data_IF_283568318156
#
_entry.id   IF_283568318156
#
_cell.length_a   1.000
_cell.length_b   1.000
_cell.length_c   1.000
_cell.angle_alpha   90.00
_cell.angle_beta   90.00
_cell.angle_gamma   90.00
#
_symmetry.space_group_name_H-M   'P 1'
#
loop_
_entity.id
_entity.type
_entity.pdbx_description
1 polymer ?
#
# COMPACT_ATOMS: atom_id res chain seq x y z
N UNK A 1 -11.88 13.31 -1.40
CA UNK A 1 -10.30 13.28 -1.83
C UNK A 1 -9.60 14.26 -1.98
N UNK A 2 -8.39 13.96 -1.09
CA UNK A 2 -7.29 14.95 -1.03
C UNK A 2 -6.17 14.77 -2.14
N UNK A 3 -5.31 15.91 -2.33
CA UNK A 3 -4.53 16.01 -3.05
C UNK A 3 -3.10 16.24 -2.48
N UNK A 4 -2.17 15.27 -2.57
CA UNK A 4 -1.36 15.38 -1.52
C UNK A 4 -0.17 15.55 -2.59
N UNK A 5 0.79 16.64 -2.32
CA UNK A 5 2.15 16.70 -3.46
C UNK A 5 3.12 15.92 -2.17
N UNK A 6 4.31 15.21 -3.04
CA UNK A 6 5.28 14.23 -2.82
C UNK A 6 6.27 14.67 -3.18
N UNK A 7 7.63 14.15 -2.95
CA UNK A 7 9.07 14.28 -3.46
C UNK A 7 9.71 13.12 -3.76
N UNK A 8 8.36 11.82 -3.80
CA UNK A 8 8.80 10.31 -3.60
C UNK A 8 7.74 9.63 -4.13
N UNK A 9 8.00 8.22 -4.69
CA UNK A 9 7.21 7.28 -4.60
C UNK A 9 7.55 6.01 -4.10
N UNK A 10 6.91 5.23 -4.04
CA UNK A 10 6.90 3.31 -4.09
C UNK A 10 6.35 2.99 -5.02
N UNK A 11 7.19 2.29 -5.86
CA UNK A 11 6.60 1.29 -6.35
C UNK A 11 6.51 -0.31 -5.94
N UNK A 12 5.27 -0.89 -5.36
CA UNK A 12 5.39 -2.13 -5.46
C UNK A 12 4.85 -3.15 -6.23
N UNK A 13 6.09 -3.85 -6.78
CA UNK A 13 5.72 -5.04 -7.37
C UNK A 13 5.57 -6.24 -6.97
N UNK A 14 4.35 -6.50 -7.44
CA UNK A 14 3.76 -8.22 -7.03
C UNK A 14 3.72 -9.22 -7.75
N UNK A 15 3.38 -10.30 -7.16
CA UNK A 15 3.84 -11.83 -8.06
C UNK A 15 2.75 -12.24 -9.07
N UNK A 16 1.52 -11.48 -9.06
CA UNK A 16 0.35 -11.27 -9.66
C UNK A 16 0.39 -9.91 -10.82
N UNK A 17 1.55 -9.56 -10.85
CA UNK A 17 1.92 -8.52 -11.75
C UNK A 17 1.12 -6.94 -11.63
N UNK A 18 0.30 -7.10 -10.68
CA UNK A 18 -0.64 -5.90 -9.88
C UNK A 18 0.26 -4.78 -9.57
N UNK A 19 0.73 -3.65 -10.22
CA UNK A 19 1.95 -2.87 -8.93
C UNK A 19 0.79 -2.01 -7.78
N UNK A 20 1.14 -1.62 -6.91
CA UNK A 20 0.49 -0.14 -6.23
C UNK A 20 1.66 0.56 -5.97
N UNK A 21 1.09 1.41 -6.44
CA UNK A 21 2.11 3.34 -6.50
C UNK A 21 1.20 3.79 -4.84
N UNK A 22 2.93 4.46 -3.88
CA UNK A 22 2.23 5.09 -3.06
C UNK A 22 3.21 6.36 -2.63
N UNK A 23 3.05 6.86 -1.41
CA UNK A 23 3.80 7.92 -1.55
C UNK A 23 5.12 7.12 -0.38
N UNK A 24 6.30 7.77 0.19
CA UNK A 24 6.80 6.83 0.97
C UNK A 24 6.40 7.20 2.19
N UNK A 25 5.50 7.51 3.34
CA UNK A 25 4.71 8.28 4.10
C UNK A 25 5.03 6.95 5.42
N UNK A 26 4.99 7.05 6.56
CA UNK A 26 4.80 6.58 7.64
C UNK A 26 3.63 6.17 8.05
N UNK A 27 2.59 7.06 7.74
CA UNK A 27 1.04 6.99 7.84
C UNK A 27 0.53 6.24 7.21
N UNK A 28 0.85 5.65 6.00
CA UNK A 28 0.36 5.18 4.82
C UNK A 28 0.43 3.43 5.28
N UNK A 29 -0.24 2.61 5.36
CA UNK A 29 -0.07 1.61 6.00
C UNK A 29 -0.96 0.53 5.05
N UNK A 30 -0.59 -0.95 5.09
CA UNK A 30 -1.55 -2.05 4.24
C UNK A 30 -1.78 -3.00 5.02
N UNK A 31 -2.39 -4.23 4.79
CA UNK A 31 -2.97 -4.84 5.18
C UNK A 31 -1.55 -6.41 4.87
N UNK A 32 -0.56 -6.48 6.19
CA UNK A 32 0.47 -6.93 5.15
C UNK A 32 0.43 -8.50 6.38
N UNK A 33 0.37 -9.64 5.63
CA UNK A 33 1.59 -10.81 6.16
C UNK A 33 3.37 -10.74 5.93
N UNK A 34 3.92 -10.63 6.77
CA UNK A 34 5.46 -10.27 7.28
C UNK A 34 5.61 -11.89 6.99
N UNK A 35 7.03 -12.21 6.42
CA UNK A 35 7.84 -12.99 6.42
C UNK A 35 8.04 -14.19 7.63
N UNK A 36 8.09 -13.18 8.83
CA UNK A 36 8.28 -14.17 9.82
C UNK A 36 6.27 -14.57 10.40
N UNK A 37 5.57 -14.33 9.41
CA UNK A 37 4.15 -15.40 10.27
C UNK A 37 3.12 -14.01 10.67
N UNK A 38 3.75 -12.99 11.00
CA UNK A 38 2.71 -11.73 11.92
C UNK A 38 1.84 -11.12 10.69
N UNK A 39 0.95 -10.84 10.84
CA UNK A 39 -0.02 -10.29 9.64
C UNK A 39 -1.25 -9.48 10.92
N UNK A 40 -0.45 -7.82 10.24
CA UNK A 40 -1.40 -6.90 10.59
C UNK A 40 -1.30 -5.45 9.92
N UNK A 41 -1.43 -4.10 10.44
CA UNK A 41 -1.28 -2.96 9.58
C UNK A 41 0.12 -2.33 9.83
N UNK A 42 0.88 -2.66 8.94
CA UNK A 42 2.35 -2.39 8.29
C UNK A 42 2.40 -0.93 7.47
N UNK A 43 2.81 -0.36 7.92
CA UNK A 43 3.18 1.32 7.68
C UNK A 43 4.03 0.73 5.46
N UNK A 44 4.11 1.24 4.75
CA UNK A 44 4.40 1.27 3.63
C UNK A 44 6.06 1.19 3.62
N UNK A 45 6.81 1.88 4.84
CA UNK A 45 7.99 2.58 4.33
C UNK A 45 8.85 1.08 4.94
N UNK A 46 7.94 -0.21 5.75
CA UNK A 46 8.48 -0.82 6.63
C UNK A 46 8.25 -2.57 5.79
N UNK A 47 7.69 -2.21 4.51
CA UNK A 47 7.03 -3.31 3.76
C UNK A 47 8.91 -3.76 3.35
N UNK A 48 8.35 -5.07 2.95
CA UNK A 48 10.13 -5.55 2.25
C UNK A 48 9.22 -6.91 1.52
N UNK A 49 10.34 -6.65 0.67
CA UNK A 49 9.81 -7.98 -0.84
C UNK A 49 10.49 -9.23 0.36
N UNK A 50 9.42 -10.11 -0.52
CA UNK A 50 8.64 -11.30 0.28
C UNK A 50 7.85 -11.55 1.41
N UNK A 51 7.63 -9.89 1.93
CA UNK A 51 6.24 -9.45 2.55
C UNK A 51 4.94 -10.10 1.25
N UNK A 52 3.53 -10.56 2.08
CA UNK A 52 2.57 -10.67 1.47
C UNK A 52 1.39 -9.20 1.36
N UNK A 53 1.22 -8.93 0.44
CA UNK A 53 -0.48 -8.47 0.54
C UNK A 53 -1.87 -8.76 0.25
N UNK A 54 -2.56 -8.32 1.28
CA UNK A 54 -4.10 -9.18 0.90
C UNK A 54 -4.49 -8.29 -0.07
N UNK A 55 -5.43 -9.22 -0.98
CA UNK A 55 -6.30 -8.79 -2.33
C UNK A 55 -7.88 -8.95 -1.79
N UNK A 56 -8.39 -8.48 -1.15
CA UNK A 56 -9.90 -8.18 -0.29
C UNK A 56 -10.91 -8.95 -1.34
N UNK A 57 -11.03 -8.14 -2.63
CA UNK A 57 -11.48 -8.84 -3.65
C UNK A 57 -11.79 -10.36 -3.84
N UNK A 58 -10.43 -11.04 -4.16
CA UNK A 58 -10.05 -12.24 -4.14
C UNK A 58 -9.81 -13.45 -3.38
N UNK A 59 -9.80 -12.54 -2.06
CA UNK A 59 -9.49 -13.32 -0.96
C UNK A 59 -8.18 -14.22 -0.49
N UNK A 60 -6.98 -13.58 -1.22
CA UNK A 60 -5.74 -14.16 -1.89
C UNK A 60 -4.82 -13.36 -1.12
N UNK A 61 -3.51 -13.59 -0.56
CA UNK A 61 -2.39 -12.89 -0.44
C UNK A 61 -1.83 -12.78 -1.92
N UNK A 62 -0.64 -11.88 -2.38
CA UNK A 62 -0.10 -11.67 -3.31
C UNK A 62 1.33 -11.45 -2.84
N UNK A 63 2.44 -12.18 -2.98
CA UNK A 63 4.01 -11.70 -2.50
C UNK A 63 4.57 -10.68 -3.30
N UNK A 64 5.12 -9.82 -2.35
CA UNK A 64 6.02 -8.49 -3.08
C UNK A 64 7.57 -9.07 -4.02
N UNK A 65 7.12 -8.80 -4.61
CA UNK A 65 8.44 -9.27 -5.31
C UNK A 65 9.61 -7.97 -5.50
N UNK A 66 9.37 -7.12 -5.23
CA UNK A 66 10.37 -5.86 -5.71
C UNK A 66 9.54 -4.33 -4.88
N UNK A 67 10.46 -3.53 -4.61
CA UNK A 67 9.65 -2.04 -4.49
C UNK A 67 10.97 -1.24 -4.54
N UNK A 68 10.67 -0.41 -5.54
CA UNK A 68 11.77 0.83 -6.22
C UNK A 68 10.80 2.41 -5.05
N UNK A 69 12.00 3.04 -5.33
CA UNK A 69 11.61 3.92 -4.36
C UNK A 69 12.53 5.18 -5.56
N UNK A 70 11.45 5.99 -5.70
CA UNK A 70 11.89 6.83 -6.87
C UNK A 70 11.39 8.61 -6.41
N UNK A 71 12.46 8.94 -6.34
CA UNK A 71 12.72 10.51 -6.16
C UNK A 71 11.98 11.30 -7.50
N UNK A 72 11.09 12.27 -7.15
CA UNK A 72 10.66 13.37 -8.18
C UNK A 72 9.03 13.85 -7.24
N UNK A 73 8.93 15.16 -8.61
CA UNK A 73 7.75 16.00 -7.93
C UNK A 73 6.60 14.87 -8.42
N UNK A 74 5.41 14.71 -7.23
CA UNK A 74 4.33 13.61 -7.86
C UNK A 74 3.48 14.56 -7.27
N UNK A 75 2.00 14.42 -7.49
CA UNK A 75 1.01 14.32 -7.63
C UNK A 75 0.29 13.02 -7.39
N UNK A 76 -0.02 12.98 -5.43
CA UNK A 76 -0.98 11.80 -5.52
C UNK A 76 -2.61 12.72 -4.88
N UNK A 77 -3.03 11.48 -4.42
CA UNK A 77 -4.61 11.33 -4.40
C UNK A 77 -4.88 9.96 -3.36
N UNK A 78 -5.42 10.77 -2.04
CA UNK A 78 -6.13 9.73 -0.99
C UNK A 78 -7.99 10.21 -1.15
N UNK A 79 -8.25 9.06 -0.11
CA UNK A 79 -9.88 9.32 -0.25
C UNK A 79 -10.04 9.14 1.46
N UNK A 80 -10.61 10.39 1.38
CA UNK A 80 -11.25 10.69 3.22
C UNK A 80 -12.92 10.25 2.93
N UNK A 81 -13.40 9.15 3.26
CA UNK A 81 -14.99 8.87 3.70
C UNK A 81 -14.85 8.47 4.89
N UNK A 82 -16.29 8.56 5.39
CA UNK A 82 -17.01 8.88 6.55
C UNK A 82 -17.40 7.01 6.73
N UNK A 83 -17.99 6.39 6.10
CA UNK A 83 -18.12 5.31 6.43
C UNK A 83 -18.05 4.03 5.14
N UNK A 84 -17.56 3.13 4.82
CA UNK A 84 -17.12 2.62 6.07
C UNK A 84 -15.39 2.55 6.68
N UNK A 85 -15.09 4.37 5.87
CA UNK A 85 -13.87 4.69 6.24
C UNK A 85 -12.74 4.40 6.01
N UNK A 86 -12.44 3.03 4.78
CA UNK A 86 -11.51 2.37 4.26
C UNK A 86 -11.98 2.23 2.69
N UNK A 87 -11.11 2.28 1.69
CA UNK A 87 -11.46 1.91 0.31
C UNK A 87 -9.97 0.90 -0.25
N UNK A 88 -10.21 0.55 -1.37
CA UNK A 88 -9.66 -0.59 -1.80
C UNK A 88 -9.14 0.29 -3.06
N UNK A 89 -8.03 0.39 -3.51
CA UNK A 89 -6.96 0.85 -4.65
C UNK A 89 -5.90 0.01 -5.04
N UNK A 90 -6.19 0.16 -6.66
CA UNK A 90 -5.71 -0.89 -7.30
C UNK A 90 -5.88 -2.48 -6.72
N UNK A 91 -6.53 -2.99 -6.36
CA UNK A 91 -6.72 -4.28 -5.96
C UNK A 91 -6.40 -4.32 -3.98
N UNK A 92 -5.72 -3.31 -3.52
CA UNK A 92 -5.30 -3.43 -2.18
C UNK A 92 -6.37 -2.57 -1.10
N UNK A 93 -5.87 -3.14 0.09
CA UNK A 93 -7.39 -2.13 1.22
C UNK A 93 -6.39 -1.15 1.72
N UNK A 94 -6.98 -0.30 1.94
CA UNK A 94 -6.40 1.19 2.59
C UNK A 94 -6.75 1.08 3.35
N UNK A 95 -6.55 1.39 5.14
CA UNK A 95 -7.53 1.14 5.69
C UNK A 95 -7.97 2.91 6.70
N UNK A 96 -8.79 3.19 7.79
CA UNK A 96 -9.14 4.14 8.09
C UNK A 96 -8.39 5.02 8.51
N UNK A 97 -7.99 5.86 8.10
CA UNK A 97 -7.22 7.04 8.47
C UNK A 97 -7.42 7.47 9.72
N UNK A 98 -6.90 7.40 10.50
CA UNK A 98 -7.14 8.22 12.26
C UNK A 98 -6.03 9.36 12.20
#
# INVERSE_FOLDING_TARGET
MQIVQTDNMLVIHTEDGQSLVTDNATIQKLWVRQSNGNTGWLSVTLLRAGDYLYRPLDREWTRVNQIDFIRGSFTMYDIYNTAPGNYIANGYLDPTKR
#
